data_IF_556950012222
#
_entry.id   IF_556950012222
#
_cell.length_a   1.000
_cell.length_b   1.000
_cell.length_c   1.000
_cell.angle_alpha   90.00
_cell.angle_beta   90.00
_cell.angle_gamma   90.00
#
_symmetry.space_group_name_H-M   'P 1'
#
loop_
_entity.id
_entity.type
_entity.pdbx_description
1 polymer ?
#
# COMPACT_ATOMS: atom_id res chain seq x y z
N UNK A 1 -77.90 20.77 -18.43
CA UNK A 1 -76.07 21.40 -18.16
C UNK A 1 -75.66 20.41 -17.34
N UNK A 2 -74.93 19.38 -17.58
CA UNK A 2 -74.03 17.52 -16.74
C UNK A 2 -72.77 18.64 -16.48
N UNK A 3 -72.58 19.01 -15.46
CA UNK A 3 -70.86 19.41 -15.42
C UNK A 3 -70.57 18.48 -15.22
N UNK A 4 -69.05 17.90 -15.77
CA UNK A 4 -68.09 17.14 -15.89
C UNK A 4 -66.71 17.47 -14.53
N UNK A 5 -66.83 17.31 -13.66
CA UNK A 5 -65.57 17.05 -12.70
C UNK A 5 -64.41 16.43 -12.98
N UNK A 6 -63.47 16.91 -13.78
CA UNK A 6 -62.37 16.10 -14.02
C UNK A 6 -61.29 16.08 -12.89
N UNK A 7 -61.18 14.76 -12.22
CA UNK A 7 -60.06 14.77 -11.19
C UNK A 7 -58.82 14.54 -11.53
N UNK A 8 -58.19 15.73 -11.62
CA UNK A 8 -56.48 15.33 -11.92
C UNK A 8 -56.22 14.71 -10.86
N UNK A 9 -55.46 13.67 -10.88
CA UNK A 9 -54.30 12.60 -9.86
C UNK A 9 -53.15 13.36 -10.17
N UNK A 10 -52.67 13.46 -8.83
CA UNK A 10 -51.24 13.89 -9.11
C UNK A 10 -50.24 12.65 -8.80
N UNK A 11 -49.71 12.33 -9.66
CA UNK A 11 -48.80 10.96 -9.04
C UNK A 11 -47.35 11.87 -8.62
N UNK A 12 -47.36 11.41 -7.05
CA UNK A 12 -46.26 12.12 -6.85
C UNK A 12 -45.03 10.69 -6.32
N UNK A 13 -44.22 10.61 -7.48
CA UNK A 13 -43.36 10.34 -7.52
C UNK A 13 -42.04 10.37 -6.27
N UNK A 14 -42.07 9.45 -5.35
CA UNK A 14 -41.71 9.49 -4.31
C UNK A 14 -40.15 8.82 -4.71
N UNK A 15 -39.28 9.72 -5.11
CA UNK A 15 -37.56 9.59 -5.37
C UNK A 15 -37.43 8.42 -4.47
N UNK A 16 -37.08 7.54 -4.76
CA UNK A 16 -36.08 6.48 -4.21
C UNK A 16 -35.02 7.21 -3.07
N UNK A 17 -34.57 7.57 -2.20
CA UNK A 17 -33.17 7.68 -1.96
C UNK A 17 -32.00 6.83 -2.43
N UNK A 18 -31.16 7.29 -3.18
CA UNK A 18 -30.03 6.64 -4.01
C UNK A 18 -29.45 6.15 -2.51
N UNK A 19 -28.94 5.18 -2.12
CA UNK A 19 -28.05 4.60 -1.29
C UNK A 19 -26.71 4.84 -1.50
N UNK A 20 -26.47 5.49 -0.47
CA UNK A 20 -25.03 6.05 -0.60
C UNK A 20 -23.79 4.22 -0.81
N UNK A 21 -23.45 4.65 -1.77
CA UNK A 21 -22.26 3.42 -1.84
C UNK A 21 -21.53 2.87 -0.78
N UNK A 22 -21.76 1.78 -0.43
CA UNK A 22 -20.84 1.37 1.05
C UNK A 22 -19.66 0.99 0.62
N UNK A 23 -18.68 0.96 1.43
CA UNK A 23 -17.26 0.47 0.92
C UNK A 23 -17.38 -1.04 0.88
N UNK A 24 -16.60 -1.64 -0.09
CA UNK A 24 -16.73 -2.83 -0.27
C UNK A 24 -15.64 -3.64 0.80
N UNK A 25 -16.90 -4.58 1.38
CA UNK A 25 -16.37 -6.04 2.18
C UNK A 25 -15.13 -6.87 1.81
N UNK A 26 -14.44 -6.77 2.95
CA UNK A 26 -13.13 -8.03 2.44
C UNK A 26 -14.02 -9.18 1.88
N UNK A 27 -12.89 -9.83 0.67
CA UNK A 27 -13.72 -10.86 0.46
C UNK A 27 -13.79 -11.68 1.64
N UNK A 28 -14.98 -12.93 1.21
CA UNK A 28 -14.97 -13.88 1.87
C UNK A 28 -14.25 -14.65 1.97
N UNK A 29 -13.87 -15.75 3.46
CA UNK A 29 -13.21 -16.25 3.89
C UNK A 29 -11.75 -15.30 4.18
N UNK A 30 -11.53 -14.53 3.94
CA UNK A 30 -10.34 -14.00 4.79
C UNK A 30 -10.97 -13.47 5.74
N UNK A 31 -9.80 -14.01 7.14
CA UNK A 31 -10.08 -13.13 8.35
C UNK A 31 -9.10 -11.68 8.59
N UNK A 32 -9.33 -11.42 9.46
CA UNK A 32 -8.74 -9.89 10.36
C UNK A 32 -8.51 -10.10 11.43
N UNK A 33 -7.69 -9.58 11.88
CA UNK A 33 -6.40 -9.36 12.99
C UNK A 33 -5.93 -8.54 13.87
N UNK A 34 -5.64 -8.53 14.73
CA UNK A 34 -4.70 -7.31 15.45
C UNK A 34 -3.07 -8.22 16.22
N UNK A 35 -2.24 -7.74 16.24
CA UNK A 35 -1.17 -7.76 17.08
C UNK A 35 -0.72 -6.68 17.58
N UNK A 36 -0.24 -6.79 19.02
CA UNK A 36 0.33 -5.68 19.33
C UNK A 36 1.97 -5.90 19.65
N UNK A 37 2.62 -4.64 18.55
CA UNK A 37 3.60 -4.55 18.18
C UNK A 37 4.58 -3.75 18.22
N UNK A 38 6.14 -2.99 18.88
CA UNK A 38 6.67 -2.20 18.22
C UNK A 38 5.23 -0.99 18.92
N UNK A 39 4.81 -1.04 20.43
CA UNK A 39 4.28 -0.06 21.00
C UNK A 39 2.56 0.55 20.33
N UNK A 40 2.83 -0.64 19.25
CA UNK A 40 0.52 -0.11 18.70
C UNK A 40 0.25 -0.98 18.58
N UNK A 41 -1.14 -1.56 18.41
CA UNK A 41 -1.72 -2.25 17.78
C UNK A 41 -1.89 -2.47 16.53
N UNK A 42 -1.04 -2.90 15.19
CA UNK A 42 -1.00 -3.62 13.53
C UNK A 42 -2.51 -4.56 13.90
N UNK A 43 -3.05 -3.62 13.08
CA UNK A 43 -4.16 -4.50 12.04
C UNK A 43 -3.75 -5.50 10.74
N UNK A 44 -4.19 -6.17 10.95
CA UNK A 44 -3.86 -7.38 9.44
C UNK A 44 -4.97 -7.81 8.82
N UNK A 45 -5.33 -8.38 7.59
CA UNK A 45 -5.87 -9.22 7.07
C UNK A 45 -5.31 -10.44 6.36
N UNK A 46 -5.89 -11.04 6.74
CA UNK A 46 -5.20 -13.27 6.15
C UNK A 46 -5.86 -13.82 5.68
N UNK A 47 -5.17 -14.49 4.37
CA UNK A 47 -5.79 -15.45 3.88
C UNK A 47 -6.22 -16.55 3.82
N UNK A 48 -5.16 -17.04 4.97
CA UNK A 48 -5.29 -18.46 5.54
C UNK A 48 -4.36 -19.59 4.68
N UNK A 49 -4.49 -20.66 5.41
CA UNK A 49 -3.65 -22.01 4.93
C UNK A 49 -2.91 -22.26 5.27
N UNK A 50 -2.23 -23.38 5.13
CA UNK A 50 -1.11 -24.19 5.07
C UNK A 50 -0.19 -24.15 4.17
N UNK A 51 0.46 -22.93 3.98
CA UNK A 51 0.83 -22.21 2.43
C UNK A 51 2.13 -21.47 3.00
N UNK A 52 3.14 -21.35 2.61
CA UNK A 52 4.30 -20.53 1.99
C UNK A 52 3.88 -19.05 2.40
N UNK A 53 4.37 -18.25 3.41
CA UNK A 53 3.46 -16.98 3.52
C UNK A 53 4.13 -15.16 2.84
N UNK A 54 3.22 -14.85 2.31
CA UNK A 54 3.46 -13.19 2.25
C UNK A 54 3.03 -13.05 2.56
N UNK A 55 3.99 -11.27 2.86
CA UNK A 55 3.48 -10.38 3.43
C UNK A 55 3.70 -8.87 2.69
N UNK A 56 2.52 -8.38 2.43
CA UNK A 56 2.52 -7.23 0.89
C UNK A 56 2.10 -6.15 2.04
N UNK A 57 3.01 -5.29 2.39
CA UNK A 57 3.11 -4.09 3.06
C UNK A 57 2.59 -2.79 2.11
N UNK A 58 1.24 -1.85 2.27
CA UNK A 58 0.78 -0.92 1.41
C UNK A 58 1.87 0.47 0.84
N UNK A 59 1.19 0.83 0.19
CA UNK A 59 1.99 2.67 -0.57
C UNK A 59 1.32 3.52 0.69
N UNK A 60 1.65 4.66 0.91
CA UNK A 60 1.35 5.65 1.45
C UNK A 60 -0.14 5.83 1.12
N UNK A 61 -1.01 6.09 1.93
CA UNK A 61 -2.44 6.73 2.12
C UNK A 61 -3.32 5.67 1.66
N UNK A 62 -2.49 4.13 1.19
CA UNK A 62 -3.42 3.25 1.41
C UNK A 62 -3.87 2.54 2.41
N UNK A 63 -4.43 0.96 3.02
CA UNK A 63 -4.51 0.13 3.26
C UNK A 63 -4.14 -1.43 3.15
N UNK A 64 -3.95 -2.47 4.17
CA UNK A 64 -3.80 -3.33 3.60
C UNK A 64 -5.07 -4.16 2.55
N UNK A 65 -6.14 -4.12 2.58
CA UNK A 65 -7.01 -4.41 1.43
C UNK A 65 -6.66 -3.34 -0.38
N UNK A 66 -5.72 -2.58 -0.10
CA UNK A 66 -5.60 -2.04 -1.79
C UNK A 66 -4.91 -3.28 -2.19
N UNK A 67 -4.05 -4.12 -1.64
CA UNK A 67 -3.70 -5.58 -2.04
C UNK A 67 -4.81 -6.57 -2.56
N UNK A 68 -5.98 -6.55 -2.15
CA UNK A 68 -6.91 -7.59 -2.50
C UNK A 68 -6.82 -8.04 -4.01
N UNK A 69 -6.93 -7.37 -5.26
CA UNK A 69 -6.73 -7.28 -6.54
C UNK A 69 -5.37 -8.39 -7.01
N UNK A 70 -4.68 -8.49 -6.44
CA UNK A 70 -3.39 -8.81 -6.49
C UNK A 70 -3.75 -10.21 -5.51
N UNK A 71 -3.69 -9.91 -4.60
CA UNK A 71 -3.93 -11.12 -3.30
C UNK A 71 -4.50 -12.59 -3.79
N UNK A 72 -5.58 -12.13 -4.51
CA UNK A 72 -6.52 -13.17 -4.94
C UNK A 72 -5.91 -13.62 -5.82
N UNK A 73 -5.21 -13.34 -7.21
CA UNK A 73 -4.03 -14.13 -7.44
C UNK A 73 -3.29 -15.25 -7.35
N UNK A 74 -3.08 -15.02 -6.13
CA UNK A 74 -1.69 -15.66 -5.60
C UNK A 74 -2.43 -16.92 -4.03
N UNK A 75 -3.68 -16.79 -3.85
CA UNK A 75 -3.78 -17.47 -2.55
C UNK A 75 -4.09 -18.54 -2.77
N UNK A 76 -4.25 -19.47 -4.04
CA UNK A 76 -4.16 -20.63 -4.37
C UNK A 76 -2.54 -21.71 -3.39
N UNK A 77 -1.48 -20.28 -4.09
CA UNK A 77 -0.23 -20.72 -3.66
C UNK A 77 0.39 -20.28 -2.35
N UNK A 78 0.22 -19.46 -1.81
CA UNK A 78 -0.12 -18.60 -0.75
C UNK A 78 -0.90 -18.15 0.39
N UNK A 79 -0.16 -18.29 1.74
CA UNK A 79 -1.09 -17.28 2.60
C UNK A 79 -0.51 -15.89 2.77
N UNK A 80 -1.87 -14.88 2.15
CA UNK A 80 -1.20 -13.66 1.95
C UNK A 80 -1.72 -12.92 3.42
N UNK A 81 -0.76 -11.85 3.81
CA UNK A 81 -1.05 -11.50 4.61
C UNK A 81 -0.57 -10.07 4.54
N UNK A 82 -1.56 -8.91 4.83
CA UNK A 82 -2.07 -7.83 4.42
C UNK A 82 -2.09 -6.46 5.33
N UNK A 83 -0.77 -6.53 6.05
CA UNK A 83 -0.94 -5.22 7.54
C UNK A 83 -1.34 -3.88 6.94
N UNK A 84 -2.17 -3.46 7.72
CA UNK A 84 -2.21 -1.63 8.04
C UNK A 84 -1.21 -1.45 8.39
N UNK A 85 -0.46 -0.20 7.55
CA UNK A 85 0.61 0.49 8.36
C UNK A 85 0.47 1.03 9.31
N UNK A 86 1.31 1.92 10.75
CA UNK A 86 1.05 2.49 11.43
C UNK A 86 0.26 4.26 10.71
N UNK A 87 -0.97 4.34 11.58
CA UNK A 87 -1.77 5.62 10.72
C UNK A 87 -2.23 5.70 9.20
N UNK A 88 -2.64 4.18 9.44
CA UNK A 88 -3.46 3.88 7.80
C UNK A 88 -4.79 2.60 8.96
N UNK A 89 -5.70 2.73 7.73
CA UNK A 89 -6.22 1.78 8.10
C UNK A 89 -6.86 1.34 9.16
N UNK A 90 -6.76 0.24 9.74
CA UNK A 90 -7.59 0.13 11.31
C UNK A 90 -6.33 -0.09 12.46
N UNK A 91 -5.25 0.07 11.61
CA UNK A 91 -4.08 0.51 12.74
C UNK A 91 -3.93 1.78 13.40
N UNK A 92 -3.48 1.42 15.13
CA UNK A 92 -2.81 2.38 15.66
C UNK A 92 -2.31 4.20 15.01
N UNK A 93 -2.77 5.09 15.16
CA UNK A 93 -1.89 6.31 14.89
C UNK A 93 -0.53 6.33 15.17
N UNK A 94 0.38 6.86 14.54
CA UNK A 94 1.87 7.21 14.89
C UNK A 94 1.81 8.01 16.05
N UNK A 95 3.12 8.43 16.41
CA UNK A 95 2.86 9.41 17.62
C UNK A 95 4.59 10.46 17.04
N UNK A 96 4.60 12.06 17.17
CA UNK A 96 5.41 12.29 16.90
C UNK A 96 6.57 11.90 16.98
N UNK A 97 7.13 11.20 18.16
CA UNK A 97 8.15 10.35 18.86
C UNK A 97 8.64 9.51 18.20
N UNK A 98 7.88 8.75 17.14
CA UNK A 98 8.30 7.51 16.59
C UNK A 98 9.47 7.47 15.56
N UNK A 99 10.47 6.68 15.39
CA UNK A 99 11.81 6.33 15.00
C UNK A 99 11.88 6.47 13.37
N UNK A 100 12.31 7.24 12.83
CA UNK A 100 12.25 6.67 11.37
C UNK A 100 12.33 5.69 11.04
N UNK A 101 12.85 4.32 11.31
CA UNK A 101 12.16 2.79 10.63
C UNK A 101 10.89 2.22 11.72
N UNK A 102 10.20 3.23 12.46
CA UNK A 102 9.14 2.39 12.92
C UNK A 102 8.71 1.44 12.25
N UNK A 103 8.38 1.78 11.27
CA UNK A 103 7.24 0.81 10.16
C UNK A 103 8.27 -0.73 9.51
N UNK A 104 9.75 -0.33 9.27
CA UNK A 104 10.34 -1.50 9.63
C UNK A 104 10.30 -2.29 11.08
N UNK A 105 10.04 -1.72 12.07
CA UNK A 105 10.52 -2.52 13.71
C UNK A 105 8.87 -3.33 13.67
N UNK A 106 7.87 -2.44 12.97
CA UNK A 106 5.87 -3.03 12.93
C UNK A 106 6.34 -4.41 12.14
N UNK A 107 6.83 -4.10 11.06
CA UNK A 107 6.85 -5.70 10.09
C UNK A 107 7.70 -6.26 11.33
N UNK A 108 8.84 -6.16 11.86
CA UNK A 108 9.45 -7.23 12.55
C UNK A 108 8.56 -8.17 13.82
N UNK A 109 8.01 -6.66 14.10
CA UNK A 109 7.24 -7.04 15.35
C UNK A 109 5.96 -8.08 14.85
N UNK A 110 5.32 -7.73 13.65
CA UNK A 110 4.39 -8.61 13.41
C UNK A 110 4.74 -10.21 12.95
N UNK A 111 5.92 -10.14 12.36
CA UNK A 111 6.39 -11.29 11.96
C UNK A 111 6.71 -12.22 13.16
N UNK A 112 7.23 -11.81 13.80
CA UNK A 112 7.43 -12.66 15.60
C UNK A 112 6.38 -12.61 15.96
N UNK A 113 5.25 -11.89 16.81
CA UNK A 113 4.14 -12.03 16.84
C UNK A 113 3.21 -13.24 16.82
N UNK A 114 3.30 -13.46 15.25
CA UNK A 114 2.48 -14.28 14.38
C UNK A 114 3.19 -15.90 13.84
N UNK A 115 4.39 -15.59 14.57
CA UNK A 115 5.40 -16.88 14.55
C UNK A 115 5.49 -17.37 13.08
N UNK A 116 5.41 -16.47 12.14
CA UNK A 116 5.72 -16.63 10.49
C UNK A 116 7.65 -16.40 10.57
N UNK A 117 7.45 -18.05 9.70
CA UNK A 117 9.04 -19.18 9.50
C UNK A 117 9.45 -18.33 7.90
N UNK A 118 10.39 -17.27 7.87
CA UNK A 118 10.96 -17.07 6.65
C UNK A 118 9.85 -16.76 5.65
N UNK A 119 9.03 -15.79 6.09
CA UNK A 119 8.06 -15.21 4.83
C UNK A 119 8.74 -14.66 3.80
N UNK A 120 7.91 -14.47 2.70
CA UNK A 120 8.20 -13.58 1.59
C UNK A 120 7.65 -12.08 1.91
N UNK A 121 8.71 -10.99 1.82
CA UNK A 121 7.83 -9.62 2.49
C UNK A 121 8.18 -8.93 1.10
N UNK A 122 6.31 -8.68 0.40
CA UNK A 122 6.33 -7.43 -0.51
C UNK A 122 6.39 -6.33 -0.38
N UNK A 123 6.13 -5.40 -0.39
CA UNK A 123 6.03 -3.91 -0.49
C UNK A 123 5.57 -2.74 -1.60
N UNK A 124 4.92 -1.46 -1.51
CA UNK A 124 4.25 -1.07 -2.65
C UNK A 124 4.80 0.60 -2.13
N UNK A 125 6.04 0.67 -2.80
CA UNK A 125 6.45 2.76 -2.54
C UNK A 125 6.81 2.65 -1.06
N UNK A 126 5.83 3.42 -0.25
CA UNK A 126 6.45 3.21 1.50
C UNK A 126 6.57 2.28 2.27
N UNK A 127 5.59 0.89 1.71
CA UNK A 127 5.78 0.02 2.08
C UNK A 127 6.97 -1.08 1.08
N UNK A 128 7.59 -0.90 0.27
CA UNK A 128 8.83 -1.00 -0.45
C UNK A 128 10.26 -0.71 0.37
N UNK A 129 9.96 0.76 0.98
CA UNK A 129 10.58 1.05 1.81
C UNK A 129 10.97 0.77 3.32
N UNK A 130 9.68 0.17 3.62
CA UNK A 130 9.78 -0.40 5.32
C UNK A 130 10.29 -1.71 4.94
N UNK A 131 9.93 -2.68 4.10
CA UNK A 131 10.11 -3.70 3.83
C UNK A 131 11.97 -4.42 3.33
N UNK A 132 12.15 -2.80 2.69
CA UNK A 132 13.48 -3.03 2.45
C UNK A 132 14.40 -2.73 3.51
N UNK A 133 14.08 -2.03 4.39
CA UNK A 133 14.81 -1.31 5.54
C UNK A 133 14.66 -2.32 6.50
N UNK A 134 13.25 -3.18 6.75
CA UNK A 134 13.10 -4.50 7.08
C UNK A 134 14.38 -5.32 7.03
N UNK A 135 14.47 -6.16 5.86
CA UNK A 135 15.60 -6.85 5.25
C UNK A 135 16.99 -6.51 5.32
N UNK A 136 17.05 -5.15 5.10
CA UNK A 136 18.21 -4.85 5.50
C UNK A 136 19.28 -5.27 6.98
N UNK A 137 17.77 -4.69 8.23
CA UNK A 137 17.91 -4.89 9.68
C UNK A 137 17.84 -6.27 10.03
N UNK A 138 16.83 -7.70 9.69
CA UNK A 138 16.41 -8.37 9.83
C UNK A 138 17.50 -9.55 8.76
N UNK A 139 18.47 -9.58 8.38
CA UNK A 139 18.47 -10.12 6.80
C UNK A 139 18.28 -11.62 6.59
N UNK A 140 18.78 -12.53 7.84
CA UNK A 140 17.92 -13.87 7.78
C UNK A 140 16.67 -13.94 8.03
N UNK A 141 15.63 -12.95 7.90
CA UNK A 141 14.64 -13.41 8.53
C UNK A 141 13.42 -13.76 7.32
N UNK A 142 13.74 -12.65 6.21
CA UNK A 142 12.59 -12.79 4.82
C UNK A 142 13.55 -14.17 3.89
N UNK A 143 12.54 -15.08 3.47
CA UNK A 143 13.03 -15.92 2.36
C UNK A 143 13.09 -14.92 1.19
N UNK A 144 12.75 -14.15 0.84
CA UNK A 144 12.80 -13.26 -0.17
C UNK A 144 12.22 -11.66 -0.04
N UNK A 145 12.69 -10.98 -0.88
CA UNK A 145 11.71 -9.42 -0.73
C UNK A 145 11.29 -9.21 -2.23
N UNK A 146 10.51 -7.90 -2.21
CA UNK A 146 9.80 -8.00 -3.73
C UNK A 146 9.59 -6.53 -3.21
N UNK A 147 10.00 -5.52 -4.04
CA UNK A 147 9.68 -4.30 -4.15
C UNK A 147 9.42 -3.65 -5.04
N UNK A 148 7.55 -3.34 -5.18
CA UNK A 148 6.49 -2.51 -5.84
C UNK A 148 7.19 -0.68 -6.04
N UNK A 149 7.99 -0.67 -7.44
CA UNK A 149 8.35 0.87 -7.44
C UNK A 149 8.88 1.25 -6.23
N UNK A 150 10.15 0.71 -5.52
CA UNK A 150 10.43 1.82 -4.88
C UNK A 150 11.39 3.10 -5.26
N UNK A 151 11.93 4.06 -4.52
CA UNK A 151 12.49 4.88 -4.17
C UNK A 151 14.23 4.49 -4.82
N UNK A 152 14.13 4.62 -5.94
CA UNK A 152 16.08 4.11 -6.79
C UNK A 152 17.23 5.48 -6.61
N UNK A 153 16.22 6.94 -6.52
CA UNK A 153 17.32 7.94 -6.70
C UNK A 153 17.76 8.17 -5.34
N UNK A 154 18.86 8.94 -5.23
CA UNK A 154 19.61 9.31 -3.89
C UNK A 154 18.34 10.08 -3.58
N UNK A 155 18.87 10.16 -2.18
CA UNK A 155 17.86 11.74 -1.30
C UNK A 155 18.62 12.32 -1.09
N UNK A 156 18.32 13.54 -1.41
CA UNK A 156 19.28 14.69 -0.76
C UNK A 156 19.60 15.23 0.75
N UNK A 157 20.68 15.21 0.88
CA UNK A 157 20.87 15.90 1.96
C UNK A 157 20.02 16.28 2.91
N UNK A 158 19.91 15.21 4.31
CA UNK A 158 18.47 16.40 4.99
C UNK A 158 18.87 18.25 5.62
N UNK A 159 20.10 18.84 5.08
CA UNK A 159 20.07 20.06 5.22
C UNK A 159 19.08 21.09 5.06
N UNK A 160 18.04 20.51 4.10
CA UNK A 160 16.63 21.81 4.17
C UNK A 160 15.80 21.29 5.60
N UNK A 161 16.18 22.29 6.52
CA UNK A 161 15.34 22.74 7.08
C UNK A 161 13.70 22.12 7.13
N UNK A 162 13.49 21.99 6.37
CA UNK A 162 12.16 21.09 5.55
C UNK A 162 11.69 20.11 6.23
N UNK A 163 12.24 19.24 6.20
CA UNK A 163 12.04 18.00 7.33
C UNK A 163 11.13 17.78 8.70
N UNK A 164 11.11 19.43 9.17
CA UNK A 164 10.85 19.54 10.38
C UNK A 164 9.79 20.51 11.00
N UNK A 165 9.55 20.98 8.86
CA UNK A 165 8.67 22.40 9.24
C UNK A 165 7.47 22.18 9.19
N UNK A 166 7.01 22.53 10.71
CA UNK A 166 5.93 22.49 11.53
C UNK A 166 4.82 23.19 10.65
N UNK A 167 4.87 24.19 9.15
CA UNK A 167 4.01 24.59 8.68
C UNK A 167 3.62 23.96 7.77
N UNK A 168 4.88 22.84 7.19
CA UNK A 168 4.43 21.75 5.89
C UNK A 168 3.68 20.69 6.04
N UNK A 169 3.78 20.55 7.86
CA UNK A 169 3.22 19.34 8.41
C UNK A 169 2.23 19.63 8.26
N UNK A 170 1.60 20.86 8.79
CA UNK A 170 0.35 21.16 9.46
C UNK A 170 -0.85 21.35 8.10
N UNK A 171 0.39 21.85 7.26
CA UNK A 171 -0.63 22.03 5.81
C UNK A 171 -1.14 20.28 5.14
N UNK A 172 -0.03 19.34 5.29
CA UNK A 172 -0.23 18.20 4.97
C UNK A 172 -1.50 17.78 6.15
N UNK A 173 -1.50 17.89 7.15
CA UNK A 173 -2.39 17.48 7.89
C UNK A 173 -3.92 17.83 7.41
N UNK A 174 -3.70 19.08 7.30
CA UNK A 174 -5.06 19.48 6.63
C UNK A 174 -5.55 18.93 5.58
N UNK A 175 -4.73 19.13 4.54
CA UNK A 175 -4.71 18.02 3.16
C UNK A 175 -5.68 16.49 3.54
N UNK A 176 -5.08 16.05 4.64
CA UNK A 176 -5.53 14.83 4.59
C UNK A 176 -6.86 14.78 5.59
N UNK A 177 -6.72 15.55 6.32
CA UNK A 177 -8.50 15.82 7.07
C UNK A 177 -9.52 16.56 5.88
N UNK A 178 -9.13 17.18 4.77
CA UNK A 178 -10.24 17.68 3.91
C UNK A 178 -10.55 16.22 3.46
N UNK A 179 -9.42 15.72 2.90
CA UNK A 179 -10.20 14.26 2.35
C UNK A 179 -10.57 13.29 2.89
N UNK A 180 -10.27 12.88 4.33
CA UNK A 180 -10.99 11.99 4.68
C UNK A 180 -12.75 12.26 5.28
N UNK A 181 -12.88 13.77 4.97
CA UNK A 181 -14.32 14.30 5.01
C UNK A 181 -15.15 14.33 3.59
N UNK A 182 -14.36 14.11 2.58
CA UNK A 182 -14.81 13.82 1.51
C UNK A 182 -16.23 12.56 1.72
N UNK A 183 -16.80 12.59 0.87
CA UNK A 183 -17.86 11.60 0.59
C UNK A 183 -17.15 10.41 0.00
N UNK A 184 -17.46 9.20 0.32
CA UNK A 184 -17.28 8.14 -0.74
C UNK A 184 -17.31 8.05 -1.68
N UNK A 185 -18.19 8.23 -2.37
CA UNK A 185 -18.80 8.40 -3.92
C UNK A 185 -17.67 9.58 -4.26
N UNK A 186 -18.04 10.56 -3.69
CA UNK A 186 -17.16 11.76 -4.18
C UNK A 186 -15.23 11.28 -4.60
N UNK A 187 -15.01 10.73 -3.33
CA UNK A 187 -13.86 9.78 -3.74
C UNK A 187 -13.41 8.66 -4.89
N UNK A 188 -14.63 8.22 -5.36
CA UNK A 188 -14.24 6.92 -6.34
C UNK A 188 -14.75 7.81 -7.15
N UNK A 189 -15.80 8.68 -7.78
CA UNK A 189 -16.01 9.32 -8.73
C UNK A 189 -14.77 10.15 -9.43
N UNK A 190 -14.17 11.06 -8.58
CA UNK A 190 -12.84 11.85 -8.86
C UNK A 190 -11.71 10.64 -9.25
N UNK A 191 -11.79 9.59 -8.74
CA UNK A 191 -10.63 8.68 -8.65
C UNK A 191 -11.06 8.02 -10.59
N UNK A 192 -12.21 7.66 -10.88
CA UNK A 192 -12.40 7.15 -12.21
C UNK A 192 -12.07 7.78 -13.11
N UNK A 193 -12.29 9.47 -12.88
CA UNK A 193 -12.03 10.12 -13.86
C UNK A 193 -10.41 10.19 -14.12
N UNK A 194 -9.90 10.38 -12.84
CA UNK A 194 -8.20 9.88 -13.08
C UNK A 194 -7.36 9.61 -13.56
N UNK A 195 -8.32 8.01 -13.22
CA UNK A 195 -7.13 6.39 -13.47
C UNK A 195 -8.55 5.61 -13.68
N UNK A 196 -8.91 5.85 -14.69
CA UNK A 196 -10.61 4.76 -15.65
C UNK A 196 -9.78 3.40 -15.63
N UNK A 197 -8.08 2.91 -16.08
CA UNK A 197 -7.98 1.92 -16.11
C UNK A 197 -7.60 1.36 -15.04
N UNK A 198 -7.78 1.41 -13.62
CA UNK A 198 -7.58 0.90 -12.38
C UNK A 198 -8.63 0.31 -12.44
N UNK A 199 -10.24 0.56 -13.15
CA UNK A 199 -11.15 -0.19 -12.86
C UNK A 199 -11.81 -0.02 -11.65
N UNK A 200 -13.72 -0.12 -11.23
CA UNK A 200 -14.41 0.63 -10.14
C UNK A 200 -13.53 -0.25 -8.92
N UNK A 201 -13.78 -1.27 -9.23
CA UNK A 201 -13.42 -2.60 -8.09
C UNK A 201 -12.37 -2.24 -7.63
N UNK A 202 -10.99 -1.85 -8.02
CA UNK A 202 -9.76 -1.11 -7.58
C UNK A 202 -9.94 0.19 -6.59
N UNK A 203 -11.02 0.75 -7.59
CA UNK A 203 -10.86 2.08 -6.86
C UNK A 203 -11.84 2.44 -5.57
N UNK A 204 -12.72 1.29 -5.11
CA UNK A 204 -13.65 1.52 -4.29
C UNK A 204 -12.80 1.04 -3.07
N UNK A 205 -11.56 0.01 -3.32
CA UNK A 205 -10.86 -0.12 -2.15
C UNK A 205 -10.29 0.96 -2.00
N UNK A 206 -9.61 1.42 -2.79
CA UNK A 206 -9.00 2.51 -3.08
C UNK A 206 -9.38 3.85 -2.15
N UNK A 207 -10.49 4.15 -2.16
CA UNK A 207 -11.41 5.31 -1.78
C UNK A 207 -11.44 5.05 -0.26
N UNK A 208 -11.78 3.79 0.43
CA UNK A 208 -12.21 3.63 1.59
C UNK A 208 -10.67 3.59 2.57
N UNK A 209 -9.53 2.98 1.93
CA UNK A 209 -8.09 3.42 2.30
C UNK A 209 -7.93 4.97 2.75
N UNK A 210 -8.44 5.97 1.52
CA UNK A 210 -8.27 7.37 1.95
C UNK A 210 -9.34 7.98 3.14
N UNK A 211 -10.44 7.79 3.15
CA UNK A 211 -11.08 7.85 4.89
C UNK A 211 -10.36 7.22 5.53
N UNK A 212 -9.53 6.02 5.37
CA UNK A 212 -9.19 5.35 7.16
C UNK A 212 -7.59 6.16 7.13
N UNK A 213 -7.32 7.43 6.50
CA UNK A 213 -6.20 7.46 6.71
C UNK A 213 -5.82 8.43 7.51
N UNK A 214 -5.19 8.08 8.86
CA UNK A 214 -4.82 8.75 10.04
C UNK A 214 -4.01 10.47 9.44
N UNK A 215 -4.66 11.62 9.96
CA UNK A 215 -3.76 12.86 9.81
C UNK A 215 -2.47 12.98 10.97
N UNK A 216 -2.42 11.96 11.59
CA UNK A 216 -0.70 12.18 11.91
C UNK A 216 0.18 11.48 11.33
N UNK A 217 -0.10 11.15 10.38
CA UNK A 217 0.82 10.42 9.22
C UNK A 217 1.91 11.35 8.80
N UNK A 218 1.13 12.95 9.22
CA UNK A 218 1.30 13.97 8.69
C UNK A 218 2.94 14.67 9.09
N UNK A 219 3.23 14.13 10.18
CA UNK A 219 4.09 14.26 11.49
C UNK A 219 5.23 12.96 11.59
N UNK A 220 4.93 12.44 10.82
CA UNK A 220 6.30 11.14 10.44
C UNK A 220 7.46 11.66 10.40
N UNK A 221 8.51 11.58 11.27
CA UNK A 221 9.73 12.14 11.07
C UNK A 221 10.62 11.10 10.10
N UNK A 222 11.54 11.66 9.05
CA UNK A 222 11.93 11.70 7.87
C UNK A 222 12.92 10.83 8.69
N UNK A 223 13.83 11.54 9.49
CA UNK A 223 15.25 11.78 10.37
C UNK A 223 16.16 11.10 9.75
N UNK A 224 17.21 10.49 9.91
CA UNK A 224 18.33 9.86 9.52
C UNK A 224 18.17 8.15 9.28
N UNK A 225 17.25 8.66 8.02
CA UNK A 225 17.24 7.63 7.37
C UNK A 225 18.51 7.09 6.34
N UNK A 226 19.10 5.91 6.18
CA UNK A 226 19.97 5.74 5.26
C UNK A 226 19.56 5.60 3.98
N UNK A 227 20.47 5.61 3.08
CA UNK A 227 20.70 5.66 1.35
C UNK A 227 20.11 4.66 0.72
N UNK A 228 19.33 4.60 -0.03
CA UNK A 228 19.00 3.14 -0.66
C UNK A 228 20.33 2.17 -1.03
N UNK A 229 21.35 2.52 -1.25
CA UNK A 229 22.47 2.17 -1.91
C UNK A 229 23.15 1.45 -0.28
N UNK A 230 22.62 2.14 0.79
CA UNK A 230 23.08 1.29 2.32
C UNK A 230 22.18 0.01 2.32
N UNK A 231 20.90 0.67 2.38
CA UNK A 231 19.89 -0.57 2.75
C UNK A 231 20.31 -1.29 1.46
N UNK A 232 20.64 -1.50 0.58
CA UNK A 232 20.27 -2.38 -0.61
C UNK A 232 21.66 -3.64 -0.03
N UNK A 233 22.67 -2.73 0.18
CA UNK A 233 24.02 -3.52 0.30
C UNK A 233 23.99 -4.71 1.74
N UNK A 234 22.94 -4.32 2.23
CA UNK A 234 22.78 -5.21 3.58
C UNK A 234 21.45 -6.40 3.41
N UNK A 235 21.07 -6.36 2.00
CA UNK A 235 20.11 -7.23 1.98
C UNK A 235 20.35 -8.35 1.24
N UNK A 236 20.39 -9.29 1.93
CA UNK A 236 21.27 -10.70 1.74
C UNK A 236 19.99 -11.75 1.25
N UNK A 237 19.14 -11.76 0.92
CA UNK A 237 17.60 -12.42 0.29
C UNK A 237 17.43 -12.03 -0.47
N UNK A 238 17.26 -13.31 -1.64
CA UNK A 238 16.64 -12.73 -3.30
C UNK A 238 15.60 -11.69 -3.11
N UNK A 239 16.29 -10.27 -4.48
CA UNK A 239 15.33 -9.63 -4.35
C UNK A 239 14.63 -9.27 -5.63
N UNK A 240 13.48 -9.24 -5.98
CA UNK A 240 12.65 -8.96 -7.25
C UNK A 240 12.29 -6.90 -7.06
N UNK A 241 12.64 -6.27 -7.84
CA UNK A 241 12.30 -4.79 -8.08
C UNK A 241 11.37 -4.99 -9.16
N UNK A 242 9.73 -4.67 -9.11
CA UNK A 242 9.19 -4.99 -9.86
C UNK A 242 9.20 -2.96 -10.19
N UNK A 243 9.63 -1.83 -10.96
CA UNK A 243 9.76 -1.07 -11.42
C UNK A 243 8.63 -0.28 -12.63
N UNK A 244 8.13 0.59 -11.83
CA UNK A 244 7.46 2.08 -13.32
C UNK A 244 8.38 2.03 -14.81
N UNK A 245 7.79 2.13 -15.99
CA UNK A 245 8.55 2.62 -16.82
C UNK A 245 9.30 4.06 -16.75
N UNK A 246 10.35 3.90 -17.46
CA UNK A 246 10.86 4.72 -17.88
C UNK A 246 11.79 4.85 -19.01
N UNK A 247 12.26 6.32 -19.07
CA UNK A 247 12.60 6.05 -20.51
C UNK A 247 14.39 5.20 -20.18
N UNK A 248 15.21 5.15 -21.12
CA UNK A 248 16.49 4.21 -21.23
C UNK A 248 17.29 4.98 -20.41
N UNK A 249 17.48 5.92 -20.06
CA UNK A 249 18.55 6.62 -19.54
C UNK A 249 18.80 6.56 -17.62
N UNK A 250 17.14 6.55 -17.25
CA UNK A 250 16.37 5.81 -16.14
C UNK A 250 16.68 4.70 -15.65
N UNK A 251 16.62 3.86 -16.99
CA UNK A 251 16.28 2.77 -16.93
C UNK A 251 17.77 2.00 -16.44
N UNK A 252 18.62 2.86 -16.96
CA UNK A 252 19.74 2.03 -16.77
C UNK A 252 20.46 2.33 -15.21
N UNK A 253 20.63 3.56 -14.76
CA UNK A 253 20.65 4.21 -13.44
C UNK A 253 19.73 3.26 -12.23
N UNK A 254 18.76 2.42 -12.67
CA UNK A 254 17.87 1.93 -11.79
C UNK A 254 18.31 0.78 -11.94
N UNK A 255 18.94 -0.13 -13.05
CA UNK A 255 19.59 -1.60 -13.05
C UNK A 255 21.02 -1.33 -12.11
N UNK A 256 21.76 0.45 -12.23
CA UNK A 256 22.87 0.47 -11.73
C UNK A 256 22.60 0.23 -9.81
N UNK A 257 21.75 0.98 -9.57
CA UNK A 257 21.35 0.77 -8.17
C UNK A 257 20.96 -0.57 -7.45
N UNK A 258 20.29 -1.28 -8.73
CA UNK A 258 19.80 -2.25 -8.28
C UNK A 258 20.89 -4.02 -7.94
N UNK A 259 22.12 -3.54 -8.82
CA UNK A 259 23.20 -4.31 -8.94
C UNK A 259 24.18 -4.50 -7.43
N UNK A 260 23.61 -3.63 -6.71
CA UNK A 260 23.98 -3.34 -4.95
C UNK A 260 23.50 -4.70 -4.19
N UNK A 261 22.28 -4.81 -4.33
CA UNK A 261 21.96 -6.21 -4.12
C UNK A 261 22.49 -7.22 -4.48
N UNK A 262 22.88 -7.95 -3.80
CA UNK A 262 23.66 -9.45 -3.77
C UNK A 262 22.69 -10.09 -4.80
N UNK A 263 21.80 -10.40 -4.61
CA UNK A 263 21.00 -11.36 -5.13
C UNK A 263 19.95 -10.41 -6.23
N UNK A 264 19.43 -9.56 -6.42
CA UNK A 264 18.86 -8.08 -6.72
C UNK A 264 18.13 -9.24 -8.35
N UNK A 265 17.31 -8.52 -9.01
CA UNK A 265 16.47 -8.41 -10.19
C UNK A 265 15.92 -7.51 -10.53
N UNK A 266 15.79 -6.73 -11.20
CA UNK A 266 14.43 -5.62 -11.74
C UNK A 266 13.98 -6.07 -12.72
N UNK A 267 12.73 -5.48 -12.75
CA UNK A 267 11.84 -5.61 -14.20
C UNK A 267 11.33 -4.56 -13.89
N UNK A 268 11.45 -3.48 -15.32
CA UNK A 268 10.54 -2.42 -15.74
C UNK A 268 9.78 -2.83 -16.40
N UNK A 269 8.67 -2.66 -15.97
CA UNK A 269 6.99 -3.03 -16.67
C UNK A 269 6.70 -1.85 -17.45
N UNK A 270 6.46 -1.89 -18.33
CA UNK A 270 6.16 -1.33 -19.36
C UNK A 270 4.79 -0.55 -19.41
N UNK A 271 4.98 0.70 -19.58
CA UNK A 271 3.48 1.48 -19.57
C UNK A 271 2.75 1.56 -18.24
N UNK A 272 3.72 1.07 -16.97
CA UNK A 272 2.99 1.79 -15.85
C UNK A 272 3.90 2.46 -15.31
N UNK A 273 3.07 3.39 -14.46
CA UNK A 273 3.37 4.09 -13.51
C UNK A 273 3.61 4.23 -11.76
N UNK A 274 3.72 4.85 -11.56
CA UNK A 274 3.72 4.48 -9.77
C UNK A 274 3.26 3.30 -9.19
N UNK A 275 2.08 3.04 -9.77
CA UNK A 275 0.77 1.96 -9.05
C UNK A 275 0.91 0.68 -10.37
N UNK A 276 2.59 0.00 -10.32
CA UNK A 276 2.79 -1.06 -11.12
C UNK A 276 1.11 -2.02 -11.15
N UNK A 277 1.09 -2.29 -9.88
CA UNK A 277 -0.14 -3.40 -10.03
C UNK A 277 -1.27 -3.15 -10.21
N UNK A 278 -1.81 -1.79 -10.14
CA UNK A 278 -2.86 -1.20 -10.72
C UNK A 278 -2.70 -0.75 -12.17
N UNK A 279 -1.95 -0.07 -12.58
CA UNK A 279 -1.45 -0.19 -14.30
C UNK A 279 -1.58 -1.11 -15.30
N UNK A 280 -0.64 -2.45 -14.57
CA UNK A 280 -0.21 -3.41 -15.17
C UNK A 280 -0.43 -4.69 -14.79
N UNK A 281 -1.52 -4.58 -14.58
CA UNK A 281 -1.18 -6.23 -13.43
C UNK A 281 -1.09 -7.40 -14.30
N UNK A 282 -1.28 -8.05 -15.40
CA UNK A 282 -1.29 -9.28 -15.58
C UNK A 282 0.47 -9.11 -16.25
N UNK A 283 1.02 -7.48 -16.63
CA UNK A 283 3.13 -7.77 -16.58
C UNK A 283 3.53 -7.91 -15.33
N UNK A 284 2.91 -7.60 -14.63
CA UNK A 284 3.05 -7.64 -12.79
C UNK A 284 3.38 -8.77 -12.58
N UNK A 285 2.38 -9.73 -12.94
CA UNK A 285 2.11 -11.00 -12.19
C UNK A 285 2.94 -12.24 -12.76
N UNK A 286 3.40 -11.48 -13.95
CA UNK A 286 4.03 -12.45 -14.81
C UNK A 286 5.44 -12.59 -14.80
N UNK A 287 6.20 -11.19 -14.11
CA UNK A 287 7.12 -11.18 -13.10
C UNK A 287 7.45 -11.52 -12.28
N UNK A 288 6.51 -11.24 -10.74
CA UNK A 288 5.80 -11.60 -9.70
C UNK A 288 5.97 -13.42 -9.46
N UNK A 289 5.17 -14.27 -10.49
CA UNK A 289 5.01 -15.35 -10.46
C UNK A 289 6.63 -16.33 -11.14
N UNK A 290 7.14 -16.07 -12.23
CA UNK A 290 8.32 -16.41 -12.56
C UNK A 290 9.40 -15.95 -11.63
N UNK A 291 9.56 -14.69 -10.71
CA UNK A 291 10.38 -14.64 -9.58
C UNK A 291 10.15 -16.13 -8.17
N UNK A 292 8.62 -15.73 -8.23
CA UNK A 292 8.15 -17.06 -7.04
C UNK A 292 8.68 -18.69 -7.60
N UNK A 293 8.22 -18.74 -8.78
CA UNK A 293 8.65 -20.21 -8.77
C UNK A 293 10.04 -20.47 -8.94
N UNK A 294 10.88 -19.37 -8.68
CA UNK A 294 12.79 -19.43 -8.47
C UNK A 294 13.03 -19.71 -7.29
N UNK A 295 12.27 -19.31 -6.17
CA UNK A 295 12.28 -19.40 -4.38
C UNK A 295 12.69 -20.85 -4.30
#
# INVERSE_FOLDING_TARGET
MKSLLTTTVIVTLLGIPAFAAQPPLPPEGWADGYVIANGIRIHYWRTGGDKPVIIMAHGSSDNGLCWTNLAKELTNEYDIILPDARGHGLSDPPAKSDPADAQAEDLAGLIRKLKLEKPIVMGHSMGSSSVAWFAAKYPNIPRAVILEDPRLTPRLPSNSRTSNNTEAQEKRRAQILARNNMSYDRIVADQLKRNPRWGRSEIEIWATSKIQHHPNTAYRRRGNRPQTTEIFGKITAPTLILKADAQSELRKKNIEVTSILKHGKIVHIDGAGHNVRRDQKQLLLKALKAFLAGL
#
